data_IF_836484836040
#
_entry.id   IF_836484836040
#
_cell.length_a   1.000
_cell.length_b   1.000
_cell.length_c   1.000
_cell.angle_alpha   90.00
_cell.angle_beta   90.00
_cell.angle_gamma   90.00
#
_symmetry.space_group_name_H-M   'P 1'
#
loop_
_entity.id
_entity.type
_entity.pdbx_description
1 polymer ?
#
# COMPACT_ATOMS: atom_id res chain seq x y z
N UNK A 1 2.56 11.31 -26.67
CA UNK A 1 1.62 12.11 -25.75
C UNK A 1 2.89 12.84 -24.69
N UNK A 2 2.68 14.07 -24.35
CA UNK A 2 3.37 14.58 -23.01
C UNK A 2 2.07 14.21 -21.67
N UNK A 3 2.70 13.98 -20.96
CA UNK A 3 2.06 13.95 -19.53
C UNK A 3 1.94 14.91 -18.86
N UNK A 4 0.47 15.39 -18.33
CA UNK A 4 0.43 16.99 -17.44
C UNK A 4 1.48 16.58 -16.22
N UNK A 5 1.27 17.62 -15.00
CA UNK A 5 1.60 17.94 -14.00
C UNK A 5 0.32 17.61 -13.44
N UNK A 6 1.03 16.51 -12.30
CA UNK A 6 -0.35 16.05 -11.42
C UNK A 6 0.32 16.53 -10.03
N UNK A 7 -0.41 17.21 -9.24
CA UNK A 7 0.21 17.30 -7.63
C UNK A 7 -1.12 16.97 -6.93
N UNK A 8 -1.70 16.17 -7.32
CA UNK A 8 -2.65 15.27 -6.26
C UNK A 8 -2.25 14.96 -4.87
N UNK A 9 -2.60 15.14 -3.89
CA UNK A 9 -2.05 13.84 -3.07
C UNK A 9 -2.78 12.29 -3.02
N UNK A 10 -3.11 12.25 -3.53
CA UNK A 10 -4.75 10.72 -3.69
C UNK A 10 -5.42 11.03 -4.89
N UNK A 11 -5.79 10.76 -5.80
CA UNK A 11 -4.59 9.40 -6.41
C UNK A 11 -3.29 10.38 -7.52
N UNK A 12 -2.16 10.21 -6.88
CA UNK A 12 -0.90 10.76 -7.07
C UNK A 12 -0.51 10.41 -8.19
N UNK A 13 0.61 11.18 -8.62
CA UNK A 13 1.58 10.71 -10.26
C UNK A 13 2.11 9.83 -9.85
N UNK A 14 2.49 8.80 -10.83
CA UNK A 14 3.22 7.98 -10.93
C UNK A 14 4.15 7.70 -12.35
N UNK A 15 5.53 6.96 -11.69
CA UNK A 15 6.70 7.14 -12.57
C UNK A 15 6.25 6.80 -14.14
N UNK A 16 6.71 7.47 -14.93
CA UNK A 16 5.93 6.79 -16.56
C UNK A 16 6.80 5.25 -16.87
N UNK A 17 8.06 5.02 -16.12
CA UNK A 17 8.28 3.46 -16.45
C UNK A 17 7.53 2.74 -15.70
N UNK A 18 6.75 3.01 -14.44
CA UNK A 18 6.10 1.60 -13.77
C UNK A 18 5.07 2.04 -14.39
N UNK A 19 4.29 2.94 -15.10
CA UNK A 19 3.33 2.92 -15.98
C UNK A 19 3.41 2.14 -17.10
N UNK A 20 4.47 1.71 -18.03
CA UNK A 20 4.68 1.29 -18.75
C UNK A 20 4.72 -0.19 -18.46
N UNK A 21 5.25 -0.71 -17.42
CA UNK A 21 5.58 -1.96 -17.16
C UNK A 21 3.97 -2.72 -16.19
N UNK A 22 3.24 -1.62 -16.01
CA UNK A 22 1.85 -2.15 -15.72
C UNK A 22 1.44 -2.51 -17.08
N UNK A 23 1.32 -1.26 -17.87
CA UNK A 23 0.57 -1.49 -19.26
C UNK A 23 1.25 -3.27 -19.94
N UNK A 24 2.27 -3.25 -19.54
CA UNK A 24 2.81 -4.31 -20.79
C UNK A 24 2.49 -5.48 -19.80
N UNK A 25 2.63 -5.66 -18.51
CA UNK A 25 1.79 -6.87 -17.60
C UNK A 25 0.53 -6.76 -17.27
N UNK A 26 -0.23 -5.79 -17.93
CA UNK A 26 -1.53 -5.92 -17.37
C UNK A 26 -3.15 -7.33 -18.16
N UNK A 27 -2.24 -7.80 -18.66
CA UNK A 27 -3.25 -9.23 -19.49
C UNK A 27 -2.76 -10.12 -18.85
N UNK A 28 -1.27 -10.40 -18.78
CA UNK A 28 -0.45 -11.14 -18.45
C UNK A 28 1.20 -10.88 -17.93
N UNK A 29 0.30 -11.28 -16.27
CA UNK A 29 1.79 -10.52 -15.52
C UNK A 29 2.66 -12.05 -15.52
N UNK A 30 4.05 -12.06 -15.70
CA UNK A 30 4.98 -13.04 -16.07
C UNK A 30 4.83 -14.24 -16.58
N UNK A 31 3.92 -14.46 -17.59
CA UNK A 31 3.59 -15.95 -18.02
C UNK A 31 2.63 -16.80 -17.30
N UNK A 32 1.66 -15.97 -16.08
CA UNK A 32 0.62 -16.26 -15.70
C UNK A 32 -0.71 -17.00 -16.47
N UNK A 33 -0.79 -15.89 -16.98
CA UNK A 33 -1.74 -15.90 -18.21
C UNK A 33 -3.26 -15.01 -17.48
N UNK A 34 -2.74 -14.32 -16.62
CA UNK A 34 -3.68 -13.32 -15.96
C UNK A 34 -2.87 -12.05 -15.49
N UNK A 35 -3.74 -10.87 -15.39
CA UNK A 35 -3.34 -9.77 -14.64
C UNK A 35 -2.99 -9.76 -13.07
N UNK A 36 -2.35 -9.28 -12.39
CA UNK A 36 -1.78 -9.09 -11.25
C UNK A 36 -3.61 -8.72 -10.18
N UNK A 37 -4.62 -7.60 -10.97
CA UNK A 37 -5.69 -7.52 -10.39
C UNK A 37 -6.65 -8.41 -10.85
N UNK A 38 -6.48 -9.65 -11.33
CA UNK A 38 -7.30 -10.95 -11.42
C UNK A 38 -6.52 -11.75 -10.30
N UNK A 39 -5.42 -11.71 -9.52
CA UNK A 39 -4.99 -12.99 -8.83
C UNK A 39 -6.06 -12.56 -7.23
N UNK A 40 -5.74 -13.73 -7.10
CA UNK A 40 -6.12 -13.90 -5.29
C UNK A 40 -4.98 -13.47 -4.49
N UNK A 41 -4.94 -12.55 -3.39
CA UNK A 41 -3.85 -12.75 -2.80
C UNK A 41 -3.66 -13.41 -1.97
N UNK A 42 -4.54 -14.65 -1.47
CA UNK A 42 -4.11 -16.15 -1.40
C UNK A 42 -3.30 -16.76 -2.11
N UNK A 43 -2.77 -16.40 -3.52
CA UNK A 43 -2.31 -17.17 -4.45
C UNK A 43 -0.46 -17.27 -4.33
N UNK A 44 0.04 -18.33 -4.27
CA UNK A 44 1.36 -17.99 -4.44
C UNK A 44 2.23 -17.02 -4.88
N UNK A 45 1.55 -16.59 -6.42
CA UNK A 45 2.10 -15.23 -7.03
C UNK A 45 1.92 -13.79 -6.43
N UNK A 46 0.93 -14.18 -5.63
CA UNK A 46 0.56 -12.79 -5.53
C UNK A 46 0.94 -12.70 -3.98
N UNK A 47 1.35 -13.88 -3.03
CA UNK A 47 2.38 -13.72 -1.46
C UNK A 47 3.60 -12.98 -2.31
N UNK A 48 4.17 -13.65 -3.13
CA UNK A 48 5.88 -13.54 -3.73
C UNK A 48 5.86 -12.10 -4.29
N UNK A 49 4.89 -11.52 -4.69
CA UNK A 49 4.65 -10.19 -5.48
C UNK A 49 4.75 -9.16 -3.88
N UNK A 50 4.11 -9.44 -2.84
CA UNK A 50 3.69 -9.03 -1.63
C UNK A 50 4.67 -8.67 -0.87
N UNK A 51 5.49 -9.75 -0.69
CA UNK A 51 7.00 -10.19 0.15
C UNK A 51 8.05 -9.26 -0.38
N UNK A 52 7.92 -9.49 -1.84
CA UNK A 52 9.05 -8.87 -2.68
C UNK A 52 8.39 -6.85 -2.47
N UNK A 53 7.56 -6.52 -2.86
CA UNK A 53 7.56 -5.09 -2.01
C UNK A 53 8.06 -4.93 -0.91
N UNK A 54 7.82 -5.73 0.26
CA UNK A 54 7.58 -5.50 1.56
C UNK A 54 9.35 -5.13 1.80
N UNK A 55 10.05 -6.06 1.19
CA UNK A 55 11.27 -6.49 1.38
C UNK A 55 11.91 -5.13 0.18
N UNK A 56 11.30 -4.63 -0.32
CA UNK A 56 12.31 -3.91 -1.44
C UNK A 56 12.19 -2.31 -0.32
N UNK A 57 10.78 -2.43 0.48
CA UNK A 57 10.61 -1.13 1.43
C UNK A 57 11.75 -1.46 2.76
N UNK A 58 12.04 -2.20 3.31
CA UNK A 58 12.72 -2.57 4.20
C UNK A 58 14.11 -2.30 3.77
N UNK A 59 14.47 -2.81 2.75
CA UNK A 59 16.05 -2.28 2.12
C UNK A 59 15.95 -0.35 1.73
N UNK A 60 15.22 -0.17 1.08
CA UNK A 60 14.91 1.06 0.50
C UNK A 60 14.84 2.07 1.59
N UNK A 61 14.44 1.58 2.79
CA UNK A 61 14.25 2.67 4.21
C UNK A 61 15.33 2.34 5.07
N UNK A 62 15.98 1.04 4.64
CA UNK A 62 17.08 0.96 5.70
C UNK A 62 16.48 0.64 7.40
N UNK A 63 15.31 -0.53 7.51
CA UNK A 63 14.18 -0.53 7.77
C UNK A 63 14.98 -1.78 9.07
N UNK A 64 15.05 -1.92 10.41
CA UNK A 64 15.99 -2.66 11.56
C UNK A 64 15.29 -3.37 11.99
N UNK A 65 15.20 -4.51 12.17
CA UNK A 65 14.52 -5.51 13.07
C UNK A 65 13.79 -4.59 14.38
N UNK A 66 13.45 -3.58 15.04
CA UNK A 66 13.01 -3.42 15.59
C UNK A 66 11.22 -2.50 15.06
N UNK A 67 11.37 -2.61 13.61
CA UNK A 67 9.72 -2.12 12.87
C UNK A 67 9.79 -3.38 12.02
N UNK A 68 8.25 -3.25 11.83
CA UNK A 68 7.50 -4.11 10.86
C UNK A 68 6.83 -3.24 9.76
N UNK A 69 7.34 -3.63 8.66
CA UNK A 69 6.20 -2.74 7.47
C UNK A 69 5.01 -4.02 7.21
N UNK A 70 4.09 -3.22 7.17
CA UNK A 70 2.62 -3.76 7.27
C UNK A 70 1.66 -3.09 6.26
N UNK A 71 1.06 -3.85 5.08
CA UNK A 71 0.08 -3.29 4.37
C UNK A 71 -1.15 -3.07 4.97
N UNK A 72 -1.62 -1.97 5.29
CA UNK A 72 -2.95 -1.78 5.75
C UNK A 72 -4.03 -1.14 4.48
N UNK A 73 -5.48 -1.20 5.07
CA UNK A 73 -6.29 -0.23 3.91
C UNK A 73 -6.59 1.24 4.91
N UNK A 74 -7.39 1.70 4.54
CA UNK A 74 -8.09 2.64 4.95
C UNK A 74 -7.67 4.76 4.85
N UNK A 75 -6.47 4.13 4.29
CA UNK A 75 -5.49 5.03 4.16
C UNK A 75 -5.73 6.03 5.79
N UNK A 76 -5.18 7.24 5.95
CA UNK A 76 -4.74 8.13 6.87
C UNK A 76 -6.08 8.31 7.53
N UNK A 77 -7.28 8.16 6.80
CA UNK A 77 -8.52 8.23 8.16
C UNK A 77 -8.78 7.61 8.74
N UNK A 78 -8.80 6.34 8.23
CA UNK A 78 -8.67 4.75 9.42
C UNK A 78 -7.58 5.26 10.16
N UNK A 79 -6.43 5.63 10.45
CA UNK A 79 -5.22 5.43 11.17
C UNK A 79 -5.51 6.22 12.40
N UNK A 80 -6.42 7.31 12.15
CA UNK A 80 -6.70 7.99 13.65
C UNK A 80 -7.52 7.47 14.43
N UNK A 81 -8.24 5.79 13.98
CA UNK A 81 -9.11 4.72 14.90
C UNK A 81 -7.65 4.06 15.34
N UNK A 82 -7.15 3.24 14.26
CA UNK A 82 -6.59 2.27 14.32
C UNK A 82 -5.03 2.01 15.06
N UNK A 83 -4.97 3.44 15.35
CA UNK A 83 -3.27 3.93 15.77
C UNK A 83 -3.77 4.31 17.77
N UNK A 84 -5.01 4.56 18.17
CA UNK A 84 -5.20 4.28 19.45
C UNK A 84 -5.71 3.21 19.78
N UNK A 85 -6.86 2.13 19.00
CA UNK A 85 -7.52 0.99 19.34
C UNK A 85 -6.23 0.18 19.61
N UNK A 86 -5.39 0.46 18.83
CA UNK A 86 -4.08 -0.66 19.10
C UNK A 86 -2.85 -0.68 20.44
N UNK A 87 -2.73 0.73 20.77
CA UNK A 87 -2.00 1.19 21.30
C UNK A 87 -1.99 1.62 22.48
N UNK A 88 -3.49 2.26 22.82
CA UNK A 88 -3.97 2.55 23.92
C UNK A 88 -4.50 1.78 25.04
N UNK A 89 -4.08 1.49 26.49
CA UNK A 89 -4.23 0.78 27.32
C UNK A 89 -5.53 0.41 27.59
N UNK A 90 -6.38 -1.20 28.50
CA UNK A 90 -7.02 -0.75 28.64
C UNK A 90 -7.97 0.02 29.79
N UNK A 91 -7.14 1.11 30.30
CA UNK A 91 -7.83 2.14 31.33
C UNK A 91 -8.46 3.40 30.57
N UNK A 92 -8.22 3.11 29.49
CA UNK A 92 -9.06 3.97 28.38
C UNK A 92 -10.36 3.97 28.24
N UNK A 93 -11.60 4.11 28.22
CA UNK A 93 -13.38 3.75 28.56
C UNK A 93 -13.54 4.36 27.25
N UNK A 94 -13.23 5.24 26.66
CA UNK A 94 -13.67 5.84 25.22
C UNK A 94 -12.94 6.61 24.84
N UNK A 95 -13.00 6.20 23.42
CA UNK A 95 -11.90 7.27 22.25
C UNK A 95 -12.62 8.83 21.70
N UNK A 96 -12.16 9.61 21.67
CA UNK A 96 -12.61 10.84 21.10
C UNK A 96 -11.45 10.75 19.76
N UNK A 97 -12.33 10.54 18.34
CA UNK A 97 -11.89 10.58 17.26
C UNK A 97 -11.65 12.56 16.50
N UNK A 98 -10.34 12.91 16.01
CA UNK A 98 -10.70 14.15 15.31
C UNK A 98 -11.54 14.23 14.40
N UNK A 99 -12.06 15.16 14.51
CA UNK A 99 -13.23 15.13 13.16
C UNK A 99 -12.23 15.57 11.70
N UNK A 100 -12.34 15.30 10.90
CA UNK A 100 -11.70 15.52 9.98
C UNK A 100 -12.86 17.17 8.99
N UNK A 101 -12.19 17.69 8.52
CA UNK A 101 -12.80 18.75 7.62
C UNK A 101 -12.61 18.01 6.45
N UNK A 102 -13.90 18.62 5.77
CA UNK A 102 -14.95 17.60 4.62
C UNK A 102 -14.49 18.93 3.16
#
# INVERSE_FOLDING_TARGET
MSRKYNFCAGPSALPTDVLNDLKDELLDFQGYGLSTMEMSHRSKEFVEIAETAKQDLIDLLDVNDDYEVLFIQGGASLQFSMVPMNLLSVSYTHLTLPTIPQ
#
